data_IF_779498191739
#
_entry.id   IF_779498191739
#
_cell.length_a   1.000
_cell.length_b   1.000
_cell.length_c   1.000
_cell.angle_alpha   90.00
_cell.angle_beta   90.00
_cell.angle_gamma   90.00
#
_symmetry.space_group_name_H-M   'P 1'
#
loop_
_entity.id
_entity.type
_entity.pdbx_description
1 polymer ?
#
# COMPACT_ATOMS: atom_id res chain seq x y z
N UNK A 1 22.02 -55.77 -3.07
CA UNK A 1 21.87 -53.87 -3.83
C UNK A 1 20.35 -54.37 -3.18
N UNK A 2 19.48 -53.28 -2.60
CA UNK A 2 18.49 -52.60 -2.76
C UNK A 2 17.90 -51.36 -2.62
N UNK A 3 17.27 -51.05 -3.88
CA UNK A 3 17.08 -49.80 -4.44
C UNK A 3 16.08 -49.05 -3.20
N UNK A 4 16.31 -48.51 -2.39
CA UNK A 4 16.18 -47.65 -2.12
C UNK A 4 14.91 -46.29 -2.64
N UNK A 5 13.99 -47.16 -2.72
CA UNK A 5 12.64 -45.98 -3.70
C UNK A 5 12.29 -45.54 -2.19
N UNK A 6 12.70 -44.43 -1.67
CA UNK A 6 11.63 -43.67 -0.98
C UNK A 6 10.31 -43.89 -1.27
N UNK A 7 9.41 -44.51 -0.61
CA UNK A 7 7.72 -44.12 -0.66
C UNK A 7 7.66 -43.10 -0.71
N UNK A 8 6.39 -42.25 -1.65
CA UNK A 8 6.40 -41.27 -2.09
C UNK A 8 4.76 -40.93 -0.63
N UNK A 9 4.26 -42.08 -0.32
CA UNK A 9 3.31 -42.12 0.98
C UNK A 9 3.86 -41.94 2.54
N UNK A 10 4.87 -42.38 2.80
CA UNK A 10 5.76 -42.41 3.95
C UNK A 10 5.66 -40.88 4.54
N UNK A 11 5.63 -39.62 4.07
CA UNK A 11 5.46 -38.61 4.73
C UNK A 11 3.75 -38.55 5.48
N UNK A 12 3.03 -39.01 4.39
CA UNK A 12 1.25 -38.82 5.10
C UNK A 12 1.15 -40.23 6.48
N UNK A 13 1.81 -41.32 6.31
CA UNK A 13 1.72 -42.41 7.10
C UNK A 13 2.68 -41.74 8.43
N UNK A 14 3.24 -41.04 8.60
CA UNK A 14 3.89 -40.44 9.67
C UNK A 14 2.82 -39.43 10.32
N UNK A 15 2.72 -38.13 9.36
CA UNK A 15 1.43 -37.52 9.52
C UNK A 15 0.58 -38.03 10.35
N UNK A 16 0.21 -39.06 10.25
CA UNK A 16 -1.67 -39.68 10.62
C UNK A 16 -1.07 -40.23 11.97
N UNK A 17 0.04 -40.81 12.07
CA UNK A 17 1.10 -41.80 13.71
C UNK A 17 0.96 -40.56 14.41
N UNK A 18 1.34 -39.36 14.26
CA UNK A 18 1.66 -38.28 14.82
C UNK A 18 0.09 -37.29 15.26
N UNK A 19 -0.92 -38.02 14.69
CA UNK A 19 -2.61 -37.35 15.12
C UNK A 19 -2.33 -35.88 15.08
N UNK A 20 -1.70 -35.45 13.75
CA UNK A 20 -2.10 -34.47 12.92
C UNK A 20 -3.42 -34.64 12.11
N UNK A 21 -4.37 -34.95 12.08
CA UNK A 21 -5.84 -34.56 10.74
C UNK A 21 -5.87 -33.55 10.00
N UNK A 22 -4.79 -32.48 10.17
CA UNK A 22 -5.12 -31.49 9.29
C UNK A 22 -4.40 -31.70 7.55
N UNK A 23 -5.63 -31.85 6.74
CA UNK A 23 -5.45 -31.91 5.64
C UNK A 23 -5.43 -30.95 4.73
N UNK A 24 -5.04 -29.90 5.29
CA UNK A 24 -4.83 -28.42 5.06
C UNK A 24 -3.87 -28.61 4.34
N UNK A 25 -3.30 -28.01 3.19
CA UNK A 25 -1.92 -27.63 2.75
C UNK A 25 -1.17 -26.77 3.58
N UNK A 26 -0.17 -26.87 4.08
CA UNK A 26 0.69 -25.93 5.01
C UNK A 26 0.98 -25.01 4.19
N UNK A 27 1.04 -23.56 4.76
CA UNK A 27 1.23 -22.45 3.78
C UNK A 27 3.15 -22.78 3.43
N UNK A 28 2.55 -22.74 1.96
CA UNK A 28 3.86 -22.93 1.00
C UNK A 28 4.76 -21.90 1.48
N UNK A 29 5.78 -21.65 1.09
CA UNK A 29 7.02 -21.07 0.68
C UNK A 29 6.95 -20.03 -0.34
N UNK A 30 5.61 -19.87 -0.40
CA UNK A 30 5.23 -18.92 -1.80
C UNK A 30 6.68 -17.64 -1.89
N UNK A 31 7.19 -17.37 -3.42
CA UNK A 31 7.93 -16.37 -3.67
C UNK A 31 8.01 -15.26 -2.64
N UNK A 32 9.38 -15.12 -1.58
CA UNK A 32 9.34 -13.78 -0.90
C UNK A 32 8.29 -12.57 -1.30
N UNK A 33 7.85 -11.95 -0.48
CA UNK A 33 7.71 -10.43 -1.02
C UNK A 33 8.61 -9.73 -1.54
N UNK A 34 8.41 -9.68 -2.87
CA UNK A 34 10.08 -8.67 -2.80
C UNK A 34 10.16 -7.33 -2.15
N UNK A 35 11.67 -7.19 -1.71
CA UNK A 35 12.00 -5.92 -1.03
C UNK A 35 12.04 -4.31 -2.17
N UNK A 36 11.07 -4.48 -3.06
CA UNK A 36 10.51 -3.28 -3.95
C UNK A 36 9.23 -2.89 -3.57
N UNK A 37 8.73 -3.56 -2.78
CA UNK A 37 7.39 -2.98 -2.11
C UNK A 37 7.73 -1.59 -1.67
N UNK A 38 8.72 -1.03 -0.83
CA UNK A 38 9.67 -0.13 0.11
C UNK A 38 9.74 1.12 -0.98
N UNK A 39 10.37 0.56 -2.04
CA UNK A 39 10.89 1.77 -3.08
C UNK A 39 9.80 2.31 -3.74
N UNK A 40 8.38 1.50 -4.02
CA UNK A 40 7.45 1.93 -4.42
C UNK A 40 6.84 2.73 -3.80
N UNK A 41 6.45 2.25 -2.27
CA UNK A 41 5.91 3.01 -1.59
C UNK A 41 6.72 4.95 -1.51
N UNK A 42 8.02 4.77 -1.42
CA UNK A 42 9.24 6.02 -1.60
C UNK A 42 8.39 6.92 -2.82
N UNK A 43 8.50 6.59 -3.82
CA UNK A 43 8.09 7.15 -5.10
C UNK A 43 6.36 7.07 -4.94
N UNK A 44 5.59 6.79 -4.12
CA UNK A 44 4.28 7.99 -4.36
C UNK A 44 4.28 8.39 -3.27
N UNK A 45 5.39 8.40 -2.02
CA UNK A 45 5.55 9.65 -0.98
C UNK A 45 5.75 10.79 -1.62
N UNK A 46 6.81 10.81 -2.59
CA UNK A 46 7.19 11.79 -2.94
C UNK A 46 6.32 12.52 -3.77
N UNK A 47 5.25 11.76 -4.87
CA UNK A 47 4.34 12.01 -5.83
C UNK A 47 3.52 11.13 -6.05
N UNK A 48 2.29 11.62 -5.19
CA UNK A 48 1.08 10.63 -5.24
C UNK A 48 0.44 10.25 -6.70
N UNK A 49 0.80 11.52 -7.86
CA UNK A 49 -0.09 12.32 -8.96
C UNK A 49 0.43 11.17 -10.10
N UNK A 50 1.14 10.03 -9.76
CA UNK A 50 2.03 9.42 -11.10
C UNK A 50 1.35 8.32 -11.69
N UNK A 51 1.68 8.00 -12.93
CA UNK A 51 1.22 6.78 -13.81
C UNK A 51 1.55 5.98 -13.36
N UNK A 52 0.62 4.89 -13.76
CA UNK A 52 1.81 3.47 -13.36
C UNK A 52 2.66 3.26 -14.31
N UNK A 53 2.81 4.01 -15.79
CA UNK A 53 4.02 3.49 -16.65
C UNK A 53 5.05 3.97 -15.78
N UNK A 54 4.57 5.70 -15.89
CA UNK A 54 6.47 6.11 -14.96
C UNK A 54 6.19 5.28 -13.59
N UNK A 55 5.66 4.61 -12.55
CA UNK A 55 6.14 4.16 -11.81
C UNK A 55 6.88 2.60 -12.27
N UNK A 56 6.47 2.29 -12.88
CA UNK A 56 6.77 0.90 -14.03
C UNK A 56 8.16 1.12 -14.51
N UNK A 57 8.70 2.32 -15.16
CA UNK A 57 9.73 2.68 -16.34
C UNK A 57 11.06 3.17 -14.64
N UNK A 58 10.49 3.84 -13.48
CA UNK A 58 11.40 4.31 -12.84
C UNK A 58 11.48 2.98 -11.69
N UNK A 59 11.12 1.83 -11.88
CA UNK A 59 11.37 0.76 -10.76
C UNK A 59 11.86 -0.39 -11.89
N UNK A 60 11.88 -0.39 -13.16
CA UNK A 60 12.22 -1.27 -13.96
C UNK A 60 11.90 -2.79 -13.87
N UNK A 61 10.26 -2.37 -13.88
CA UNK A 61 9.24 -3.37 -14.07
C UNK A 61 8.27 -3.40 -15.05
N UNK A 62 7.47 -4.20 -15.48
CA UNK A 62 6.57 -3.99 -15.62
C UNK A 62 4.98 -3.62 -15.45
N UNK A 63 4.21 -2.74 -15.49
CA UNK A 63 2.90 -2.26 -15.12
C UNK A 63 2.06 -2.86 -14.56
N UNK A 64 1.56 -4.00 -15.00
CA UNK A 64 0.96 -5.20 -14.52
C UNK A 64 1.44 -5.58 -13.13
N UNK A 65 2.60 -5.42 -12.90
CA UNK A 65 3.57 -5.83 -11.63
C UNK A 65 3.36 -4.95 -10.69
N UNK A 66 3.40 -3.29 -11.32
CA UNK A 66 3.29 -2.45 -9.90
C UNK A 66 1.69 -1.99 -10.02
N UNK A 67 0.49 -2.60 -10.94
CA UNK A 67 -0.90 -3.31 -10.67
C UNK A 67 -1.00 -3.44 -9.56
N UNK A 68 -0.35 -4.61 -9.39
CA UNK A 68 -1.01 -5.87 -8.45
C UNK A 68 -0.24 -5.62 -7.00
N UNK A 69 1.11 -4.68 -7.08
CA UNK A 69 1.61 -4.37 -5.96
C UNK A 69 0.96 -3.63 -5.43
N UNK A 70 -0.11 -2.28 -5.83
CA UNK A 70 -0.38 -1.28 -5.97
C UNK A 70 -1.74 -1.66 -4.82
N UNK A 71 -2.49 -2.74 -5.36
CA UNK A 71 -3.80 -3.59 -5.18
C UNK A 71 -3.46 -4.25 -3.93
N UNK A 72 -2.30 -4.97 -3.57
CA UNK A 72 -1.98 -5.54 -2.58
C UNK A 72 -1.54 -4.86 -1.25
N UNK A 73 -1.80 -3.24 -1.58
CA UNK A 73 -0.94 -2.50 -1.11
C UNK A 73 -2.54 -1.68 -0.25
N UNK A 74 -3.92 -1.97 -1.00
CA UNK A 74 -4.85 -1.27 -0.75
C UNK A 74 -5.31 0.35 -1.50
N UNK A 75 -4.13 0.60 -2.44
CA UNK A 75 -4.33 1.63 -3.11
C UNK A 75 -5.08 2.08 -4.20
N UNK A 76 -5.91 3.43 -4.65
CA UNK A 76 -7.08 3.22 -5.14
C UNK A 76 -6.48 4.69 -5.56
N UNK A 77 -6.52 5.18 -6.81
CA UNK A 77 -6.36 6.07 -7.45
C UNK A 77 -7.38 7.14 -7.51
N UNK A 78 -7.45 8.09 -6.88
CA UNK A 78 -8.61 9.31 -6.78
C UNK A 78 -8.23 10.57 -7.60
N UNK A 79 -8.86 11.30 -8.11
CA UNK A 79 -8.79 12.13 -8.81
C UNK A 79 -8.73 13.94 -7.54
N UNK A 80 -8.33 14.17 -8.50
CA UNK A 80 -7.49 15.98 -7.99
C UNK A 80 -9.44 16.60 -7.49
N UNK A 81 -9.09 17.63 -6.52
CA UNK A 81 -10.03 18.39 -6.00
C UNK A 81 -9.90 19.23 -7.03
N UNK A 82 -11.24 20.10 -7.41
CA UNK A 82 -11.37 21.43 -8.22
C UNK A 82 -11.09 22.55 -7.25
N UNK A 83 -10.02 23.16 -7.35
CA UNK A 83 -10.02 24.36 -7.10
C UNK A 83 -10.29 25.46 -8.23
N UNK A 84 -10.95 26.53 -8.00
CA UNK A 84 -11.51 27.73 -9.13
C UNK A 84 -9.99 28.42 -9.66
N UNK A 85 -9.25 28.67 -8.65
CA UNK A 85 -8.11 29.53 -9.29
C UNK A 85 -7.33 29.04 -8.09
N UNK A 86 -5.82 29.61 -8.65
CA UNK A 86 -5.01 29.50 -8.33
C UNK A 86 -4.95 30.61 -6.95
N UNK A 87 -4.13 31.09 -5.95
CA UNK A 87 -3.74 31.83 -4.49
C UNK A 87 -2.79 32.41 -4.58
N UNK A 88 -2.29 33.37 -4.73
CA UNK A 88 -0.99 34.20 -4.51
C UNK A 88 -0.87 33.94 -3.26
N UNK A 89 0.31 34.11 -2.74
CA UNK A 89 1.33 33.89 -1.02
C UNK A 89 0.15 34.69 -0.19
N UNK A 90 0.53 36.34 -0.98
CA UNK A 90 -0.25 37.34 -0.31
C UNK A 90 -1.46 37.50 0.11
N UNK A 91 -2.81 37.05 -1.14
CA UNK A 91 -3.88 36.06 -1.28
C UNK A 91 -3.95 35.05 0.32
N UNK A 92 -2.75 33.90 0.79
CA UNK A 92 -3.54 32.87 1.36
C UNK A 92 -3.07 33.79 2.69
N UNK A 93 -1.83 34.40 3.03
CA UNK A 93 -1.80 35.55 4.34
C UNK A 93 -3.19 35.88 4.80
N UNK A 94 -3.54 36.65 3.53
CA UNK A 94 -4.63 37.96 3.87
C UNK A 94 -6.11 37.05 4.73
N UNK A 95 -6.31 35.70 3.66
CA UNK A 95 -7.15 34.68 4.16
C UNK A 95 -6.81 34.18 5.41
N UNK A 96 -5.92 33.24 6.09
CA UNK A 96 -5.51 33.06 6.85
C UNK A 96 -5.76 33.97 8.45
N UNK A 97 -5.05 35.54 7.89
CA UNK A 97 -5.51 36.72 9.19
C UNK A 97 -6.69 36.47 9.42
N UNK A 98 -7.37 36.74 8.25
CA UNK A 98 -9.04 36.94 8.38
C UNK A 98 -9.92 36.18 9.42
N UNK A 99 -9.39 34.73 8.87
CA UNK A 99 -9.98 33.31 9.62
C UNK A 99 -9.43 33.43 10.96
N UNK A 100 -8.50 33.33 11.14
CA UNK A 100 -8.16 33.55 12.52
C UNK A 100 -8.74 34.98 13.09
N UNK A 101 -9.12 35.95 12.84
CA UNK A 101 -9.78 36.92 13.78
C UNK A 101 -11.29 37.07 13.70
N UNK A 102 -11.54 36.36 12.88
CA UNK A 102 -12.95 36.23 13.08
C UNK A 102 -13.11 34.81 14.06
N UNK A 103 -12.36 34.04 13.71
CA UNK A 103 -12.47 33.01 14.77
C UNK A 103 -12.18 33.26 16.42
N UNK A 104 -11.30 34.08 16.57
CA UNK A 104 -11.02 34.60 17.79
C UNK A 104 -12.27 35.45 18.44
N UNK A 105 -12.92 36.55 17.52
CA UNK A 105 -14.29 36.97 17.48
C UNK A 105 -15.51 35.96 17.72
N UNK A 106 -15.56 34.95 17.07
CA UNK A 106 -16.65 34.13 17.28
C UNK A 106 -16.45 33.19 18.57
N UNK A 107 -15.45 33.22 19.06
CA UNK A 107 -15.18 32.06 20.30
C UNK A 107 -15.32 33.39 21.40
N UNK A 108 -14.88 34.84 21.72
CA UNK A 108 -15.26 35.34 22.48
C UNK A 108 -16.58 36.24 22.78
N UNK A 109 -17.42 36.02 21.19
CA UNK A 109 -19.13 36.04 21.48
C UNK A 109 -19.68 34.93 22.16
N UNK A 110 -19.29 33.64 21.92
CA UNK A 110 -19.72 32.64 22.66
C UNK A 110 -19.47 32.43 23.94
N UNK A 111 -18.84 33.34 24.81
CA UNK A 111 -18.53 33.69 26.13
C UNK A 111 -19.55 34.45 27.09
N UNK A 112 -20.58 35.08 26.33
CA UNK A 112 -21.59 35.96 26.88
C UNK A 112 -22.63 35.66 26.77
#
# INVERSE_FOLDING_TARGET
MLLKHANQYAPYQLKVLAGDSDVSDRQRSGTPRTPKSDALKSLLDENPSQTQEELAEQLGVDKTTVSRWLHEMGKIRKLGKWVPYELSENSIGRRLNICISLLSRQRKKNFL
#
